data_IF_392460772100
#
_entry.id   IF_392460772100
#
_cell.length_a   1.000
_cell.length_b   1.000
_cell.length_c   1.000
_cell.angle_alpha   90.00
_cell.angle_beta   90.00
_cell.angle_gamma   90.00
#
_symmetry.space_group_name_H-M   'P 1'
#
loop_
_entity.id
_entity.type
_entity.pdbx_description
1 polymer ?
#
# COMPACT_ATOMS: atom_id res chain seq x y z
N UNK A 1 14.57 -6.60 -9.66
CA UNK A 1 15.44 -6.30 -7.95
C UNK A 1 15.59 -7.53 -7.15
N UNK A 2 16.55 -7.37 -7.06
CA UNK A 2 16.56 -8.40 -5.54
C UNK A 2 15.95 -8.07 -4.13
N UNK A 3 15.47 -9.39 -3.83
CA UNK A 3 15.18 -9.15 -2.18
C UNK A 3 15.71 -7.86 -1.27
N UNK A 4 17.41 -7.92 -1.63
CA UNK A 4 17.68 -6.85 -0.94
C UNK A 4 17.66 -5.60 -1.52
N UNK A 5 17.70 -5.21 -2.63
CA UNK A 5 17.38 -4.08 -3.87
C UNK A 5 15.90 -3.53 -3.05
N UNK A 6 14.91 -4.46 -3.20
CA UNK A 6 13.49 -3.89 -3.08
C UNK A 6 13.63 -3.33 -1.80
N UNK A 7 14.05 -3.85 -0.45
CA UNK A 7 14.09 -3.47 0.83
C UNK A 7 14.66 -1.85 0.81
N UNK A 8 16.42 -2.06 0.48
CA UNK A 8 16.85 -1.05 0.32
C UNK A 8 15.96 0.69 -0.44
N UNK A 9 15.45 0.24 -1.70
CA UNK A 9 14.57 0.62 -2.26
C UNK A 9 13.91 1.66 -1.98
N UNK A 10 13.04 0.65 -0.84
CA UNK A 10 12.02 0.82 0.01
C UNK A 10 12.23 1.94 0.78
N UNK A 11 13.33 1.68 2.00
CA UNK A 11 13.56 2.50 2.93
C UNK A 11 14.13 3.66 2.50
N UNK A 12 14.48 3.83 0.88
CA UNK A 12 14.98 5.04 0.70
C UNK A 12 13.45 6.21 0.28
N UNK A 13 12.61 5.52 -0.29
CA UNK A 13 11.75 6.23 -0.73
C UNK A 13 10.58 6.55 1.15
N UNK A 14 10.21 5.99 1.51
CA UNK A 14 9.40 5.88 2.90
C UNK A 14 10.45 7.24 3.96
N UNK A 15 11.98 7.59 3.39
CA UNK A 15 12.33 8.29 4.03
C UNK A 15 12.20 9.43 4.00
N UNK A 16 12.09 9.95 1.94
CA UNK A 16 11.92 10.85 1.46
C UNK A 16 10.49 11.52 1.20
N UNK A 17 9.50 10.66 0.95
CA UNK A 17 8.06 10.93 0.83
C UNK A 17 7.56 9.59 0.23
N UNK A 18 5.94 9.80 0.38
CA UNK A 18 5.40 8.76 0.25
C UNK A 18 3.83 9.38 0.51
N UNK A 19 2.97 8.63 -0.47
CA UNK A 19 1.47 8.87 -0.28
C UNK A 19 1.04 7.51 0.84
N UNK A 20 -0.44 7.76 1.56
CA UNK A 20 -1.04 6.71 2.39
C UNK A 20 -1.98 6.73 2.72
N UNK A 21 -2.92 5.43 2.52
CA UNK A 21 -4.19 5.32 2.80
C UNK A 21 -3.95 4.54 4.24
N UNK A 22 -5.45 5.14 5.13
CA UNK A 22 -5.84 3.84 6.15
C UNK A 22 -6.82 3.18 5.60
N UNK A 23 -6.59 2.07 5.67
CA UNK A 23 -7.65 0.56 5.56
C UNK A 23 -8.17 -0.11 6.95
N UNK A 24 -9.41 -0.68 6.56
CA UNK A 24 -9.79 -1.71 7.71
C UNK A 24 -9.41 -3.03 7.44
N UNK A 25 -9.48 -3.37 8.69
CA UNK A 25 -8.48 -4.97 8.69
C UNK A 25 -9.30 -5.45 7.68
N UNK A 26 -10.53 -5.67 7.92
CA UNK A 26 -11.78 -6.98 6.85
C UNK A 26 -11.83 -6.62 5.83
N UNK A 27 -10.83 -5.92 4.98
CA UNK A 27 -10.18 -6.10 3.44
C UNK A 27 -8.96 -5.99 3.80
N UNK A 28 -8.13 -6.74 4.41
CA UNK A 28 -6.83 -6.82 4.57
C UNK A 28 -6.27 -8.16 3.28
N UNK A 29 -6.74 -8.59 3.57
CA UNK A 29 -6.57 -9.38 2.13
C UNK A 29 -6.56 -9.45 0.85
N UNK A 30 -7.71 -8.47 0.75
CA UNK A 30 -8.06 -7.88 -0.86
C UNK A 30 -7.12 -6.82 -0.56
N UNK A 31 -6.74 -5.57 0.08
CA UNK A 31 -5.89 -4.92 -0.01
C UNK A 31 -4.48 -4.98 -0.81
N UNK A 32 -4.50 -6.68 0.27
CA UNK A 32 -2.79 -7.22 -0.15
C UNK A 32 -2.59 -7.46 -1.32
N UNK A 33 -3.82 -8.12 -1.90
CA UNK A 33 -4.17 -8.94 -3.06
C UNK A 33 -3.89 -7.66 -4.28
N UNK A 34 -4.85 -6.66 -4.26
CA UNK A 34 -4.91 -5.81 -5.31
C UNK A 34 -3.35 -5.33 -5.51
N UNK A 35 -2.96 -5.03 -4.43
CA UNK A 35 -1.32 -4.59 -4.32
C UNK A 35 -0.24 -5.34 -5.23
N UNK A 36 -0.33 -6.63 -5.15
CA UNK A 36 0.17 -7.75 -5.72
C UNK A 36 -0.16 -7.50 -7.04
N UNK A 37 -1.41 -7.57 -7.46
CA UNK A 37 -1.92 -7.39 -9.33
C UNK A 37 -2.04 -6.19 -9.46
N UNK A 38 -1.70 -5.20 -8.97
CA UNK A 38 -1.32 -3.53 -9.84
C UNK A 38 0.14 -3.25 -9.80
N UNK A 39 1.02 -3.09 -8.27
CA UNK A 39 1.76 -2.65 -8.17
C UNK A 39 3.49 -3.45 -7.91
N UNK A 40 4.31 -2.89 -9.03
CA UNK A 40 5.34 -3.25 -8.50
C UNK A 40 5.60 -3.70 -6.74
N UNK A 41 6.13 -4.75 -6.71
CA UNK A 41 6.87 -5.20 -5.12
C UNK A 41 7.46 -4.10 -4.27
N UNK A 42 8.85 -2.86 -5.10
CA UNK A 42 9.08 -1.85 -4.61
C UNK A 42 8.33 -0.78 -4.81
N UNK A 43 7.42 -0.73 -5.17
CA UNK A 43 6.62 0.53 -4.90
C UNK A 43 5.77 0.71 -3.96
N UNK A 44 5.44 -0.34 -3.14
CA UNK A 44 4.56 -0.46 -1.84
C UNK A 44 4.95 -1.06 -0.89
N UNK A 45 4.41 -0.25 0.25
CA UNK A 45 4.66 -1.40 1.92
C UNK A 45 3.02 -1.25 2.62
N UNK A 46 2.71 -2.41 3.28
CA UNK A 46 1.73 -2.81 3.83
C UNK A 46 2.46 -2.66 5.18
N UNK A 47 1.48 -1.83 5.99
CA UNK A 47 1.79 -1.82 8.02
C UNK A 47 0.51 -2.18 8.55
N UNK A 48 0.98 -3.21 9.15
CA UNK A 48 -0.31 -3.78 9.23
C UNK A 48 -0.69 -3.01 11.25
N UNK A 49 -1.70 -3.17 11.60
CA UNK A 49 -2.26 -2.92 12.96
C UNK A 49 -1.44 -1.55 13.55
N UNK A 50 -1.94 -0.57 12.66
CA UNK A 50 -1.10 0.93 12.90
C UNK A 50 -2.58 1.39 13.55
N UNK A 51 -3.98 0.87 13.30
CA UNK A 51 -4.67 1.34 14.81
C UNK A 51 -5.61 -0.13 15.08
N UNK A 52 -6.33 -0.44 16.25
CA UNK A 52 -7.22 -1.40 16.20
C UNK A 52 -8.25 -2.36 15.36
N UNK A 53 -8.49 -1.62 14.60
CA UNK A 53 -9.08 -2.21 12.96
C UNK A 53 -8.53 -1.42 11.89
N UNK A 54 -7.01 -0.96 12.06
CA UNK A 54 -6.50 -0.41 10.61
C UNK A 54 -5.00 -0.75 10.44
N UNK A 55 -5.03 -0.64 9.04
CA UNK A 55 -3.94 -0.86 8.31
C UNK A 55 -3.53 0.12 8.10
N UNK A 56 -2.32 0.65 7.47
CA UNK A 56 -1.67 1.79 6.14
C UNK A 56 -1.01 0.86 5.00
N UNK A 57 -2.07 1.39 4.11
CA UNK A 57 -0.94 0.77 3.02
C UNK A 57 -0.47 2.45 2.63
N UNK A 58 1.31 2.23 2.03
CA UNK A 58 2.07 3.00 1.44
C UNK A 58 2.37 3.16 0.23
N UNK A 59 2.56 4.01 -0.66
CA UNK A 59 2.87 3.94 -2.14
C UNK A 59 4.13 5.00 -2.20
N UNK A 60 4.83 4.54 -3.21
CA UNK A 60 6.03 5.21 -3.64
C UNK A 60 5.98 6.51 -4.61
N UNK A 61 4.76 6.07 -5.53
CA UNK A 61 4.07 6.53 -6.34
C UNK A 61 2.59 7.19 -6.41
N UNK A 62 2.02 8.57 -6.93
CA UNK A 62 0.76 9.33 -6.71
C UNK A 62 -0.07 8.40 -7.61
N UNK A 63 0.15 7.71 -8.22
CA UNK A 63 -0.16 7.13 -9.50
C UNK A 63 -1.07 5.83 -8.74
N UNK A 64 -0.45 5.12 -7.91
CA UNK A 64 -0.49 3.63 -7.47
C UNK A 64 -1.76 4.34 -6.43
N UNK A 65 -1.53 5.36 -5.51
CA UNK A 65 -1.86 5.71 -4.57
C UNK A 65 -3.54 6.19 -5.04
N UNK A 66 -3.47 6.41 -6.14
CA UNK A 66 -4.74 7.43 -6.89
C UNK A 66 -5.63 6.03 -7.37
N UNK A 67 -5.31 5.49 -7.79
CA UNK A 67 -5.79 4.12 -8.48
C UNK A 67 -6.49 2.85 -7.15
N UNK A 68 -5.49 2.67 -6.10
CA UNK A 68 -5.76 2.42 -5.15
C UNK A 68 -7.04 2.67 -4.30
N UNK A 69 -6.99 4.08 -3.93
CA UNK A 69 -7.94 4.93 -2.94
C UNK A 69 -9.19 4.48 -4.09
N UNK A 70 -9.24 4.69 -5.30
CA UNK A 70 -10.65 4.51 -6.19
C UNK A 70 -11.41 3.48 -6.00
N UNK A 71 -10.04 2.39 -6.73
CA UNK A 71 -10.75 1.29 -6.23
C UNK A 71 -11.34 0.55 -4.57
N UNK A 72 -10.58 0.89 -3.63
CA UNK A 72 -10.85 1.05 -2.20
C UNK A 72 -12.16 1.58 -1.91
N UNK A 73 -12.67 2.99 -2.43
CA UNK A 73 -13.98 3.41 -2.03
C UNK A 73 -14.96 2.88 -2.53
N UNK A 74 -14.74 2.29 -4.17
CA UNK A 74 -15.95 0.90 -4.44
C UNK A 74 -15.91 0.22 -3.77
N UNK A 75 -14.97 -0.35 -3.26
CA UNK A 75 -15.10 -1.76 -2.62
C UNK A 75 -15.86 -1.73 -0.93
N UNK A 76 -15.64 -0.43 -0.28
CA UNK A 76 -16.25 -0.01 0.88
C UNK A 76 -17.36 0.89 0.76
N UNK A 77 -18.03 1.03 -0.12
CA UNK A 77 -19.40 1.51 -0.01
C UNK A 77 -20.13 1.26 -0.98
N UNK A 78 -19.66 -0.06 -2.00
CA UNK A 78 -20.48 -0.53 -2.88
C UNK A 78 -20.51 -1.85 -2.85
#
# INVERSE_FOLDING_TARGET
MTPQEIVDHKNKWKMASYFESHVHTDLRSEVTQWCKDHCFQWRYDIKHFTDIYGDTVRFELEEDFNAFNDWYKERFYG
#
